data_IF_478468033828
#
_entry.id   IF_478468033828
#
_cell.length_a   1.000
_cell.length_b   1.000
_cell.length_c   1.000
_cell.angle_alpha   90.00
_cell.angle_beta   90.00
_cell.angle_gamma   90.00
#
_symmetry.space_group_name_H-M   'P 1'
#
loop_
_entity.id
_entity.type
_entity.pdbx_description
1 polymer ?
#
# COMPACT_ATOMS: atom_id res chain seq x y z
N UNK A 1 10.86 8.21 25.36
CA UNK A 1 11.28 8.24 24.14
C UNK A 1 10.40 7.69 22.67
N UNK A 2 10.43 8.28 21.71
CA UNK A 2 9.09 7.98 20.58
C UNK A 2 10.57 6.93 19.39
N UNK A 3 10.05 6.15 19.61
CA UNK A 3 10.38 5.05 18.53
C UNK A 3 9.53 5.03 17.46
N UNK A 4 9.92 5.15 16.30
CA UNK A 4 9.27 5.06 15.09
C UNK A 4 9.93 4.11 14.26
N UNK A 5 8.95 3.09 14.09
CA UNK A 5 9.05 1.66 13.53
C UNK A 5 9.35 1.80 11.99
N UNK A 6 9.52 1.56 11.25
CA UNK A 6 9.71 1.34 9.15
C UNK A 6 10.03 0.38 8.85
N UNK A 7 9.66 -0.20 7.93
CA UNK A 7 10.07 -1.10 7.16
C UNK A 7 9.44 -0.78 5.91
N UNK A 8 10.32 -1.28 4.77
CA UNK A 8 9.83 -0.88 3.46
C UNK A 8 10.93 -1.90 2.51
N UNK A 9 9.95 -2.47 1.70
CA UNK A 9 10.59 -3.54 0.57
C UNK A 9 9.99 -3.48 -0.70
N UNK A 10 10.84 -3.99 -2.30
CA UNK A 10 10.51 -3.60 -3.09
C UNK A 10 10.78 -4.88 -4.00
N UNK A 11 9.01 -5.02 -4.10
CA UNK A 11 8.34 -6.47 -4.67
C UNK A 11 8.22 -6.34 -6.22
N UNK A 12 8.01 -6.97 -6.62
CA UNK A 12 7.08 -7.66 -8.17
C UNK A 12 5.67 -7.14 -8.54
N UNK A 13 5.91 -6.34 -9.45
CA UNK A 13 3.90 -5.63 -9.37
C UNK A 13 3.46 -7.16 -10.15
N UNK A 14 3.02 -7.84 -9.32
CA UNK A 14 2.79 -9.67 -9.57
C UNK A 14 1.48 -9.78 -8.87
N UNK A 15 1.18 -10.97 -8.82
CA UNK A 15 0.47 -11.51 -7.68
C UNK A 15 1.03 -12.03 -6.80
N UNK A 16 2.11 -12.65 -7.60
CA UNK A 16 3.58 -13.42 -6.33
C UNK A 16 3.98 -12.21 -5.15
N UNK A 17 4.34 -11.27 -5.98
CA UNK A 17 5.06 -9.95 -5.48
C UNK A 17 2.95 -9.02 -4.42
N UNK A 18 2.27 -9.13 -4.62
CA UNK A 18 1.39 -8.81 -3.73
C UNK A 18 0.72 -9.64 -2.55
N UNK A 19 1.30 -10.95 -3.05
CA UNK A 19 1.10 -11.90 -1.68
C UNK A 19 2.38 -11.66 -0.83
N UNK A 20 3.35 -11.62 -0.84
CA UNK A 20 4.66 -11.40 -0.55
C UNK A 20 4.19 -10.09 0.51
N UNK A 21 3.77 -9.04 -0.50
CA UNK A 21 3.11 -7.84 0.26
C UNK A 21 2.25 -8.34 1.63
N UNK A 22 1.69 -9.01 1.41
CA UNK A 22 0.35 -9.15 2.58
C UNK A 22 1.18 -9.69 3.60
N UNK A 23 2.21 -11.34 3.39
CA UNK A 23 2.57 -11.93 4.11
C UNK A 23 4.08 -11.11 5.06
N UNK A 24 4.47 -10.54 3.87
CA UNK A 24 5.24 -9.40 4.82
C UNK A 24 5.15 -8.47 6.05
N UNK A 25 3.92 -7.97 5.90
CA UNK A 25 3.21 -7.10 6.47
C UNK A 25 2.77 -7.68 7.55
N UNK A 26 2.39 -8.86 7.74
CA UNK A 26 2.08 -9.86 8.85
C UNK A 26 2.80 -9.81 9.66
N UNK A 27 4.41 -10.69 9.41
CA UNK A 27 5.21 -10.57 10.17
C UNK A 27 5.66 -9.96 10.45
N UNK A 28 6.25 -8.68 10.41
CA UNK A 28 6.56 -7.21 10.53
C UNK A 28 5.73 -6.55 11.32
N UNK A 29 4.44 -6.63 11.39
CA UNK A 29 3.23 -6.30 12.33
C UNK A 29 3.51 -7.08 13.74
N UNK A 30 3.58 -8.19 13.01
CA UNK A 30 3.88 -9.46 14.16
C UNK A 30 4.96 -9.07 15.51
N UNK A 31 6.09 -8.92 14.67
CA UNK A 31 7.45 -8.16 15.01
C UNK A 31 7.46 -7.31 16.04
N UNK A 32 6.38 -6.20 15.87
CA UNK A 32 6.69 -4.78 15.87
C UNK A 32 5.43 -5.16 17.40
N UNK A 33 4.21 -6.30 17.67
CA UNK A 33 3.63 -6.23 18.28
C UNK A 33 2.52 -5.69 18.50
N UNK A 34 1.67 -5.65 17.00
CA UNK A 34 0.35 -5.07 16.69
C UNK A 34 -0.37 -6.12 15.92
N UNK A 35 -1.48 -5.33 16.67
CA UNK A 35 -2.39 -6.31 15.90
C UNK A 35 -2.38 -6.66 13.82
N UNK A 36 -2.51 -7.56 13.18
CA UNK A 36 -2.21 -7.16 11.85
C UNK A 36 -3.59 -7.60 10.67
N UNK A 37 -4.20 -7.99 11.47
CA UNK A 37 -5.56 -8.29 10.79
C UNK A 37 -6.30 -7.56 10.05
N UNK A 38 -6.20 -6.22 10.14
CA UNK A 38 -6.94 -4.98 8.77
C UNK A 38 -5.95 -4.75 8.71
N UNK A 39 -4.87 -4.47 9.04
CA UNK A 39 -3.76 -4.02 8.22
C UNK A 39 -3.66 -4.79 6.92
N UNK A 40 -3.41 -6.16 7.17
CA UNK A 40 -3.25 -6.61 6.19
C UNK A 40 -4.22 -7.01 4.95
N UNK A 41 -5.76 -7.24 5.24
CA UNK A 41 -6.48 -6.61 3.86
C UNK A 41 -6.36 -5.46 3.11
N UNK A 42 -5.77 -4.33 4.03
CA UNK A 42 -5.25 -3.05 3.60
C UNK A 42 -4.67 -2.75 2.67
N UNK A 43 -2.95 -3.82 3.27
CA UNK A 43 -1.94 -4.15 2.35
C UNK A 43 -1.99 -5.05 1.11
N UNK A 44 -3.11 -5.88 1.13
CA UNK A 44 -3.58 -6.52 -0.13
C UNK A 44 -4.52 -5.71 -1.17
N UNK A 45 -4.83 -4.86 -0.80
CA UNK A 45 -5.94 -4.12 -1.70
C UNK A 45 -5.00 -2.86 -2.34
N UNK A 46 -4.18 -2.32 -1.42
CA UNK A 46 -3.32 -1.54 -2.09
C UNK A 46 -2.58 -2.38 -2.88
N UNK A 47 -1.66 -3.56 -2.83
CA UNK A 47 -0.62 -4.46 -3.18
C UNK A 47 -1.62 -4.68 -4.93
N UNK A 48 -2.80 -5.15 -4.51
CA UNK A 48 -3.32 -5.36 -5.80
C UNK A 48 -3.56 -4.26 -6.83
N UNK A 49 -4.01 -3.39 -6.57
CA UNK A 49 -4.19 -2.17 -6.97
C UNK A 49 -3.10 -1.61 -7.85
N UNK A 50 -1.84 -1.79 -7.46
CA UNK A 50 -0.42 -1.40 -8.08
C UNK A 50 -0.22 -2.49 -8.97
N UNK A 51 -0.90 -4.01 -8.93
CA UNK A 51 -0.45 -5.03 -9.50
C UNK A 51 -1.30 -4.53 -11.02
N UNK A 52 -2.66 -4.14 -10.94
CA UNK A 52 -3.74 -4.46 -11.85
C UNK A 52 -3.06 -3.46 -12.61
N UNK A 53 -2.59 -2.20 -12.14
CA UNK A 53 -2.36 -1.21 -13.08
C UNK A 53 -0.75 -1.59 -13.82
N UNK A 54 -0.10 -2.48 -13.75
CA UNK A 54 1.49 -3.28 -13.68
C UNK A 54 1.06 -4.35 -15.00
N UNK A 55 0.68 -3.86 -16.03
CA UNK A 55 0.90 -5.09 -17.15
C UNK A 55 2.55 -5.10 -17.71
N UNK A 56 3.34 -4.25 -17.47
CA UNK A 56 4.51 -3.89 -17.62
C UNK A 56 5.11 -4.99 -17.39
N UNK A 57 6.07 -5.73 -17.88
CA UNK A 57 7.53 -6.40 -17.79
C UNK A 57 8.20 -5.76 -16.95
N UNK A 58 8.64 -6.26 -15.84
CA UNK A 58 10.01 -5.74 -14.72
C UNK A 58 9.24 -4.59 -14.09
N UNK A 59 7.84 -4.32 -13.77
CA UNK A 59 7.69 -3.38 -13.03
C UNK A 59 7.36 -3.82 -11.48
N UNK A 60 8.05 -2.67 -10.66
CA UNK A 60 7.93 -2.87 -9.00
C UNK A 60 7.15 -2.14 -8.44
N UNK A 61 6.87 -2.36 -7.01
CA UNK A 61 6.15 -1.48 -6.11
C UNK A 61 6.91 -1.83 -4.73
N UNK A 62 7.09 -0.44 -4.04
CA UNK A 62 7.54 -0.36 -3.23
C UNK A 62 6.58 -0.34 -1.93
N UNK A 63 6.67 -1.41 -0.94
CA UNK A 63 5.63 -1.61 0.26
C UNK A 63 6.42 -0.71 1.56
N UNK A 64 6.10 0.42 2.14
CA UNK A 64 6.52 1.33 3.43
C UNK A 64 5.59 0.43 4.19
N UNK A 65 5.61 0.34 5.45
CA UNK A 65 5.37 0.36 6.65
C UNK A 65 5.70 1.35 7.48
N UNK A 66 5.26 2.26 8.18
CA UNK A 66 5.73 3.05 9.32
C UNK A 66 4.54 3.16 10.46
N UNK A 67 4.88 3.48 11.90
CA UNK A 67 4.55 3.51 12.54
C UNK A 67 5.39 4.71 14.04
N UNK A 68 4.22 5.98 13.64
CA UNK A 68 4.56 7.31 13.89
C UNK A 68 4.66 7.16 15.53
N UNK A 69 4.86 8.64 16.28
CA UNK A 69 4.94 8.74 17.62
C UNK A 69 3.47 8.42 18.56
N UNK A 70 2.55 8.67 17.24
CA UNK A 70 0.97 8.67 17.81
C UNK A 70 1.10 7.26 18.09
N UNK A 71 1.89 6.43 17.53
CA UNK A 71 1.67 4.88 17.36
C UNK A 71 0.48 4.89 15.78
N UNK A 72 -0.17 5.66 14.89
CA UNK A 72 -0.75 5.60 13.69
C UNK A 72 -0.19 4.83 12.78
N UNK A 73 -0.41 3.34 12.34
CA UNK A 73 0.28 3.04 11.33
C UNK A 73 0.19 3.38 9.58
N UNK A 74 1.24 3.61 9.09
CA UNK A 74 1.01 4.26 7.64
C UNK A 74 1.34 3.21 6.93
N UNK A 75 0.40 2.68 5.61
CA UNK A 75 0.85 1.67 4.80
C UNK A 75 0.42 2.54 3.55
N UNK A 76 1.84 2.49 2.92
CA UNK A 76 1.85 3.21 1.47
C UNK A 76 2.40 2.19 0.58
N UNK A 77 1.92 2.15 -0.52
CA UNK A 77 2.30 1.52 -2.03
C UNK A 77 3.03 2.26 -2.79
N UNK A 78 3.75 2.21 -3.17
CA UNK A 78 4.47 3.13 -4.17
C UNK A 78 4.95 2.09 -5.80
N UNK A 79 4.10 3.20 -7.11
CA UNK A 79 3.87 2.36 -8.29
C UNK A 79 5.62 2.86 -8.57
N UNK A 80 6.66 2.05 -8.59
CA UNK A 80 7.92 2.05 -9.15
C UNK A 80 8.38 2.31 -10.58
N UNK A 81 8.24 3.23 -11.32
CA UNK A 81 8.14 3.11 -12.90
C UNK A 81 9.40 3.61 -13.04
N UNK A 82 10.55 2.56 -13.21
CA UNK A 82 11.70 3.08 -13.55
C UNK A 82 11.82 4.25 -14.99
N UNK A 83 11.19 3.77 -15.76
CA UNK A 83 11.78 3.91 -17.43
C UNK A 83 11.10 4.90 -17.67
N UNK A 84 9.64 4.81 -17.51
CA UNK A 84 8.56 5.16 -18.00
C UNK A 84 7.80 6.78 -18.01
N UNK A 85 7.52 7.07 -19.29
CA UNK A 85 6.91 8.51 -19.30
C UNK A 85 5.26 8.03 -18.89
N UNK A 86 5.16 8.68 -18.17
CA UNK A 86 3.33 8.46 -17.64
C UNK A 86 2.61 8.64 -18.82
N UNK A 87 1.32 8.56 -18.74
CA UNK A 87 0.13 7.91 -19.90
C UNK A 87 -0.02 9.73 -19.68
N UNK A 88 -0.03 10.51 -21.17
CA UNK A 88 -0.89 11.66 -21.07
C UNK A 88 -1.33 11.92 -20.77
N UNK A 89 -2.46 10.91 -20.55
CA UNK A 89 -3.80 11.24 -20.18
C UNK A 89 -4.27 10.10 -19.28
N UNK A 90 -4.88 10.70 -17.75
CA UNK A 90 -4.86 9.44 -17.21
C UNK A 90 -6.33 8.95 -17.62
N UNK A 91 -6.66 7.62 -17.20
CA UNK A 91 -7.85 7.07 -17.77
C UNK A 91 -8.76 6.64 -16.37
N UNK A 92 -9.53 7.73 -16.20
CA UNK A 92 -10.72 6.82 -14.86
C UNK A 92 -11.00 5.56 -15.12
N UNK A 93 -10.81 5.10 -13.96
CA UNK A 93 -11.34 3.36 -14.32
C UNK A 93 -12.76 3.06 -14.69
N UNK A 94 -12.78 2.20 -15.26
CA UNK A 94 -13.81 1.78 -15.49
C UNK A 94 -15.16 1.58 -14.46
N UNK A 95 -16.35 1.87 -14.18
CA UNK A 95 -17.21 2.09 -13.14
C UNK A 95 -17.08 0.54 -12.64
N UNK A 96 -17.03 -0.64 -13.26
CA UNK A 96 -16.90 -1.81 -12.30
C UNK A 96 -15.57 -2.32 -12.39
N UNK A 97 -14.82 -1.65 -12.68
CA UNK A 97 -12.91 -2.04 -12.67
C UNK A 97 -13.31 -2.37 -11.17
N UNK A 98 -12.47 -2.97 -10.68
CA UNK A 98 -11.69 -3.79 -9.50
C UNK A 98 -10.96 -2.97 -8.44
N UNK A 99 -10.31 -2.07 -9.07
CA UNK A 99 -9.47 -1.55 -8.21
C UNK A 99 -10.48 -0.39 -7.64
N UNK A 100 -11.56 0.09 -8.18
CA UNK A 100 -12.32 0.74 -7.48
C UNK A 100 -12.73 0.10 -6.50
N UNK A 101 -13.44 -0.64 -6.79
CA UNK A 101 -14.13 -1.83 -5.52
C UNK A 101 -12.85 -1.68 -4.31
N UNK A 102 -11.44 -2.24 -4.48
CA UNK A 102 -10.66 -2.02 -3.39
C UNK A 102 -10.45 -0.93 -2.90
N UNK A 103 -10.86 0.05 -3.10
CA UNK A 103 -10.28 1.26 -2.55
C UNK A 103 -11.65 1.47 -1.78
N UNK A 104 -12.45 1.10 -2.20
CA UNK A 104 -13.88 1.17 -1.10
C UNK A 104 -13.66 0.48 -0.29
N UNK A 105 -12.97 -0.63 -0.49
CA UNK A 105 -12.84 -1.42 1.24
C UNK A 105 -11.47 -1.16 1.90
N UNK A 106 -10.35 -0.33 1.25
CA UNK A 106 -10.04 0.78 1.73
C UNK A 106 -10.03 1.91 2.70
N UNK A 107 -11.06 2.15 1.86
CA UNK A 107 -11.93 3.95 2.82
C UNK A 107 -12.71 3.30 3.78
N UNK A 108 -13.61 1.75 3.94
CA UNK A 108 -14.18 1.28 4.96
C UNK A 108 -13.01 0.78 6.28
N UNK A 109 -11.90 0.45 6.06
CA UNK A 109 -10.73 0.16 7.09
C UNK A 109 -10.24 1.27 6.99
N UNK A 110 -9.77 1.91 6.78
CA UNK A 110 -8.38 2.81 7.22
C UNK A 110 -9.51 3.98 7.63
N UNK A 111 -8.54 4.36 8.84
CA UNK A 111 -9.05 5.75 9.34
C UNK A 111 -8.54 7.21 8.43
N UNK A 112 -7.76 6.89 7.74
CA UNK A 112 -7.70 8.23 6.45
C UNK A 112 -6.65 7.57 5.45
N UNK A 113 -7.19 7.78 4.02
CA UNK A 113 -6.24 7.01 2.97
C UNK A 113 -6.51 8.24 1.78
N UNK A 114 -5.28 8.14 0.95
CA UNK A 114 -5.27 8.78 -0.19
C UNK A 114 -4.00 8.57 -1.47
N UNK A 115 -3.61 9.51 -2.17
CA UNK A 115 -3.17 9.03 -2.70
C UNK A 115 -2.23 10.42 -3.62
N UNK A 116 -0.98 10.27 -3.71
CA UNK A 116 -0.01 11.29 -3.74
C UNK A 116 0.61 10.74 -4.87
N UNK A 117 0.59 11.73 -5.91
CA UNK A 117 0.95 11.82 -7.24
C UNK A 117 2.44 12.47 -7.57
N UNK A 118 3.51 11.79 -7.92
CA UNK A 118 4.83 12.61 -7.62
C UNK A 118 5.92 11.47 -6.77
N UNK A 119 7.19 12.36 -7.14
CA UNK A 119 7.85 12.34 -8.05
C UNK A 119 7.39 11.56 -9.28
N UNK A 120 7.04 12.24 -10.31
CA UNK A 120 7.40 11.82 -12.04
C UNK A 120 8.20 10.41 -11.84
N UNK A 121 8.05 9.31 -12.12
CA UNK A 121 6.52 8.46 -12.58
C UNK A 121 5.56 7.99 -11.80
N UNK A 122 6.26 8.33 -9.98
CA UNK A 122 5.42 7.62 -9.32
C UNK A 122 4.51 8.15 -8.77
N UNK A 123 3.66 7.23 -8.19
CA UNK A 123 2.32 7.42 -7.56
C UNK A 123 2.42 6.10 -5.99
N UNK A 124 1.99 7.05 -5.13
CA UNK A 124 1.62 6.30 -3.84
C UNK A 124 0.61 5.92 -3.55
N UNK A 125 -0.62 5.20 -3.16
CA UNK A 125 -1.54 5.08 -2.31
C UNK A 125 -0.98 4.99 -1.12
N UNK A 126 -1.47 5.45 -0.38
CA UNK A 126 -1.42 5.21 1.13
C UNK A 126 -2.82 5.21 2.21
N UNK A 127 -2.85 4.82 3.43
CA UNK A 127 -3.93 4.22 4.10
C UNK A 127 -3.38 4.14 5.42
N UNK A 128 -3.96 4.73 6.59
CA UNK A 128 -3.56 5.07 7.91
C UNK A 128 -4.49 4.96 8.97
N UNK A 129 -4.12 3.64 9.68
CA UNK A 129 -5.03 2.93 10.68
C UNK A 129 -4.79 3.59 12.04
N UNK A 130 -5.27 3.62 13.05
CA UNK A 130 -5.55 4.39 14.13
C UNK A 130 -4.73 3.35 15.34
N UNK A 131 -4.25 4.23 16.03
CA UNK A 131 -3.39 2.98 17.22
C UNK A 131 -4.47 1.80 18.05
N UNK A 132 -3.88 0.97 17.95
CA UNK A 132 -4.98 -0.40 18.29
C UNK A 132 -5.32 -0.03 20.08
N UNK A 133 -6.33 -0.15 20.99
CA UNK A 133 -7.58 0.46 21.47
C UNK A 133 -6.24 -0.51 22.64
N UNK A 134 -6.30 0.58 23.93
CA UNK A 134 -5.88 0.41 24.84
C UNK A 134 -6.62 -0.86 25.46
N UNK A 135 -5.77 -1.19 26.72
CA UNK A 135 -6.85 -1.88 27.30
C UNK A 135 -7.25 -1.62 28.86
#
# INVERSE_FOLDING_TARGET
MNQENSFKVLLSATRRGARLARLLSREQLRSWGRPFETAEHVVAELANNAVQHGHVPGRSFRLTLTVSATDTLRIEVTDVRADRTPPAEPRPPAPDAEGGRGLLLVAALADRWGTDLGPVPCKTVWAELPAPPSR
#
